data_IF_949505365584
#
_entry.id   IF_949505365584
#
_cell.length_a   1.000
_cell.length_b   1.000
_cell.length_c   1.000
_cell.angle_alpha   90.00
_cell.angle_beta   90.00
_cell.angle_gamma   90.00
#
_symmetry.space_group_name_H-M   'P 1'
#
loop_
_entity.id
_entity.type
_entity.pdbx_description
1 polymer ?
#
# COMPACT_ATOMS: atom_id res chain seq x y z
N UNK A 1 13.64 14.20 -19.40
CA UNK A 1 12.77 13.90 -19.20
C UNK A 1 12.65 14.10 -19.59
N UNK A 2 13.10 13.95 -18.87
CA UNK A 2 12.01 13.64 -18.87
C UNK A 2 11.16 13.63 -18.74
N UNK A 3 11.54 13.61 -18.74
CA UNK A 3 10.58 13.67 -18.68
C UNK A 3 9.99 13.89 -18.83
N UNK A 4 10.42 13.91 -18.45
CA UNK A 4 10.08 14.03 -18.46
C UNK A 4 9.19 14.73 -18.45
N UNK A 5 9.58 14.59 -18.31
CA UNK A 5 8.17 14.82 -18.70
C UNK A 5 8.11 14.76 -18.24
N UNK A 6 8.30 15.02 -18.35
CA UNK A 6 7.38 15.86 -18.12
C UNK A 6 6.81 14.88 -17.84
N UNK A 7 6.84 14.94 -17.60
CA UNK A 7 6.35 14.91 -17.83
C UNK A 7 5.03 15.57 -17.30
N UNK A 8 6.09 15.68 -17.16
CA UNK A 8 5.59 16.48 -16.63
C UNK A 8 4.90 16.88 -16.02
N UNK A 9 4.46 16.95 -15.91
CA UNK A 9 3.13 17.06 -16.08
C UNK A 9 3.06 18.53 -14.86
N UNK A 10 2.25 18.96 -15.05
CA UNK A 10 1.85 20.04 -14.16
C UNK A 10 0.38 19.17 -13.58
N UNK A 11 0.26 18.13 -13.10
CA UNK A 11 -1.31 17.18 -13.25
C UNK A 11 -0.37 17.39 -11.38
N UNK A 12 -1.54 17.08 -10.86
CA UNK A 12 -1.51 16.67 -9.15
C UNK A 12 -1.78 15.23 -9.43
N UNK A 13 -1.23 14.12 -9.73
CA UNK A 13 -1.36 13.16 -9.85
C UNK A 13 -0.04 12.87 -9.08
N UNK A 14 0.36 11.40 -8.69
CA UNK A 14 1.39 10.97 -7.97
C UNK A 14 1.35 9.37 -8.22
N UNK A 15 2.50 8.90 -8.69
CA UNK A 15 2.17 7.22 -8.87
C UNK A 15 3.34 6.64 -8.19
N UNK A 16 2.95 5.41 -7.42
CA UNK A 16 3.81 4.92 -6.36
C UNK A 16 3.57 2.89 -6.57
N UNK A 17 4.94 2.96 -6.30
CA UNK A 17 4.54 1.41 -6.39
C UNK A 17 4.77 1.19 -5.18
N UNK A 18 3.81 0.19 -4.86
CA UNK A 18 3.35 -0.56 -3.86
C UNK A 18 3.69 -2.08 -3.33
N UNK A 19 3.97 -2.25 -1.77
CA UNK A 19 4.18 -3.91 -1.69
C UNK A 19 3.45 -4.09 -0.54
N UNK A 20 2.62 -5.13 -0.87
CA UNK A 20 1.58 -5.48 0.24
C UNK A 20 0.99 -6.33 0.00
N UNK A 21 -0.31 -6.52 1.16
CA UNK A 21 -1.50 -7.28 0.79
C UNK A 21 -3.36 -6.94 0.19
N UNK A 22 -3.67 -7.39 -0.37
CA UNK A 22 -4.91 -7.04 -0.54
C UNK A 22 -6.02 -7.93 -0.68
N UNK A 23 -5.59 -8.91 0.03
CA UNK A 23 -6.75 -10.15 -0.10
C UNK A 23 -7.09 -10.01 1.08
N UNK A 24 -8.94 -9.74 1.47
CA UNK A 24 -9.57 -9.97 2.11
C UNK A 24 -8.79 -10.38 3.43
N UNK A 25 -9.20 -11.77 3.33
CA UNK A 25 -8.77 -12.58 4.55
C UNK A 25 -7.31 -12.11 5.34
N UNK A 26 -6.15 -11.83 4.33
CA UNK A 26 -5.00 -11.44 5.22
C UNK A 26 -5.16 -10.60 5.71
N UNK A 27 -6.33 -9.41 4.91
CA UNK A 27 -6.39 -8.15 5.65
C UNK A 27 -6.88 -8.16 7.42
N UNK A 28 -7.83 -8.83 7.08
CA UNK A 28 -8.82 -9.36 8.12
C UNK A 28 -7.52 -9.73 9.62
N UNK A 29 -6.87 -11.18 8.93
CA UNK A 29 -6.15 -11.62 9.73
C UNK A 29 -5.24 -10.67 10.50
N UNK A 30 -4.13 -9.41 9.59
CA UNK A 30 -3.81 -8.83 10.14
C UNK A 30 -4.25 -7.96 11.15
N UNK A 31 -5.02 -6.91 11.03
CA UNK A 31 -6.46 -5.98 11.51
C UNK A 31 -6.69 -6.64 12.72
N UNK A 32 -7.58 -7.75 12.88
CA UNK A 32 -7.90 -8.61 13.95
C UNK A 32 -6.65 -8.89 15.11
N UNK A 33 -5.60 -9.47 14.38
CA UNK A 33 -4.25 -9.94 15.31
C UNK A 33 -3.39 -8.60 16.19
N UNK A 34 -3.57 -7.70 15.58
CA UNK A 34 -2.96 -6.28 15.86
C UNK A 34 -3.81 -5.58 16.86
N UNK A 35 -5.33 -6.45 16.78
CA UNK A 35 -6.11 -5.20 18.06
C UNK A 35 -6.59 -3.89 17.24
N UNK A 36 -6.41 -3.75 15.85
CA UNK A 36 -7.09 -2.77 14.91
C UNK A 36 -8.55 -2.63 14.80
N UNK A 37 -9.07 -3.62 14.88
CA UNK A 37 -10.40 -4.12 14.69
C UNK A 37 -10.68 -5.38 15.69
N UNK A 38 -11.75 -5.57 15.57
CA UNK A 38 -12.01 -6.59 17.26
C UNK A 38 -13.49 -7.25 16.21
N UNK A 39 -13.51 -7.01 15.17
CA UNK A 39 -14.22 -8.08 13.79
C UNK A 39 -13.94 -8.17 12.57
N UNK A 40 -14.28 -9.16 11.41
CA UNK A 40 -13.62 -9.14 10.03
C UNK A 40 -14.49 -7.79 9.45
N UNK A 41 -14.28 -7.45 8.39
CA UNK A 41 -14.76 -6.28 7.16
C UNK A 41 -15.09 -7.61 6.17
N UNK A 42 -16.40 -7.33 5.00
CA UNK A 42 -16.35 -8.64 4.31
C UNK A 42 -15.91 -7.30 2.96
N UNK A 43 -15.36 -5.86 3.16
CA UNK A 43 -15.26 -5.24 2.20
C UNK A 43 -13.95 -4.27 2.72
N UNK A 44 -13.23 -4.36 1.48
CA UNK A 44 -11.55 -3.93 2.09
C UNK A 44 -11.94 -2.34 1.36
N UNK A 45 -12.90 -2.03 0.83
CA UNK A 45 -13.07 -0.78 0.43
C UNK A 45 -13.42 -0.05 2.58
N UNK A 46 -13.73 -0.75 3.04
CA UNK A 46 -14.20 0.05 4.50
C UNK A 46 -12.96 0.41 4.96
N UNK A 47 -11.97 -0.06 4.70
CA UNK A 47 -10.85 0.26 5.25
C UNK A 47 -9.91 1.81 4.44
N UNK A 48 -10.65 2.50 3.45
CA UNK A 48 -9.83 3.29 2.92
C UNK A 48 -10.82 4.62 3.27
N UNK A 49 -11.88 3.93 4.17
CA UNK A 49 -13.07 5.08 4.27
C UNK A 49 -13.22 5.10 6.08
N UNK A 50 -12.35 4.20 6.46
CA UNK A 50 -12.42 4.73 8.11
C UNK A 50 -10.65 4.94 8.56
N UNK A 51 -11.38 6.25 9.19
CA UNK A 51 -10.06 7.12 9.73
C UNK A 51 -9.42 6.10 10.74
N UNK A 52 -10.23 5.54 11.73
CA UNK A 52 -10.10 5.39 12.79
C UNK A 52 -9.07 3.49 12.46
N UNK A 53 -9.61 2.76 11.60
CA UNK A 53 -8.59 1.49 11.15
C UNK A 53 -7.37 2.24 10.32
N UNK A 54 -7.63 3.21 9.43
CA UNK A 54 -6.31 4.00 9.05
C UNK A 54 -5.08 4.23 9.82
N UNK A 55 -5.95 4.79 10.87
CA UNK A 55 -4.88 5.29 11.66
C UNK A 55 -4.34 4.40 13.24
N UNK A 56 -5.07 3.24 12.94
CA UNK A 56 -4.26 2.02 13.68
C UNK A 56 -3.24 1.62 12.66
N UNK A 57 -3.55 1.42 11.24
CA UNK A 57 -2.60 0.54 10.54
C UNK A 57 -1.41 1.49 10.56
N UNK A 58 -0.83 2.62 10.31
CA UNK A 58 -0.21 3.77 10.44
C UNK A 58 0.45 3.64 11.76
N UNK A 59 0.06 3.80 12.85
CA UNK A 59 0.81 3.60 14.03
C UNK A 59 1.31 2.64 14.80
N UNK A 60 0.43 1.14 14.50
CA UNK A 60 0.51 0.01 15.13
C UNK A 60 1.34 -0.35 14.09
N UNK A 61 1.19 -0.46 13.05
CA UNK A 61 1.96 -1.73 11.95
C UNK A 61 2.65 -0.62 11.22
N UNK A 62 2.79 0.91 10.96
CA UNK A 62 3.68 1.50 10.21
C UNK A 62 3.18 1.21 8.66
N UNK A 63 2.10 1.01 8.21
CA UNK A 63 2.00 0.78 6.77
C UNK A 63 0.78 1.47 6.83
N UNK A 64 0.53 1.31 5.62
CA UNK A 64 0.03 2.47 4.37
C UNK A 64 -1.44 1.86 4.29
N UNK A 65 -2.35 2.66 3.58
CA UNK A 65 -3.71 2.34 2.52
C UNK A 65 -3.54 2.53 1.34
N UNK A 66 -3.62 1.80 0.15
CA UNK A 66 -3.68 2.06 -1.06
C UNK A 66 -4.60 1.90 -1.68
N UNK A 67 -4.97 2.05 -3.06
CA UNK A 67 -6.04 1.73 -4.27
C UNK A 67 -5.10 1.97 -5.22
N UNK A 68 -5.12 0.82 -5.35
CA UNK A 68 -4.13 0.63 -7.15
C UNK A 68 -5.45 0.46 -8.45
N UNK A 69 -4.15 0.65 -9.63
CA UNK A 69 -4.90 1.12 -10.82
C UNK A 69 -6.06 0.21 -10.97
N UNK A 70 -5.54 -1.52 -10.78
CA UNK A 70 -6.37 -1.81 -10.81
C UNK A 70 -8.22 -1.63 -9.74
N UNK A 71 -8.13 -1.25 -8.81
CA UNK A 71 -9.04 -1.17 -8.26
C UNK A 71 -9.02 -1.67 -6.74
N UNK A 72 -7.87 -2.74 -6.54
CA UNK A 72 -7.80 -3.38 -5.32
C UNK A 72 -7.71 -2.36 -3.91
N UNK A 73 -8.23 -2.31 -2.90
CA UNK A 73 -6.99 -1.73 -1.87
C UNK A 73 -5.59 -2.71 -1.64
N UNK A 74 -5.11 -2.26 -1.54
CA UNK A 74 -3.66 -2.62 -0.86
C UNK A 74 -2.99 -2.49 0.68
N UNK A 75 -2.73 -2.82 1.49
CA UNK A 75 -2.28 -3.14 2.95
C UNK A 75 -0.86 -3.23 2.86
N UNK A 76 -0.17 -2.01 2.62
CA UNK A 76 1.12 -2.03 2.69
C UNK A 76 2.14 -1.15 2.86
N UNK A 77 3.44 -0.75 2.22
CA UNK A 77 4.26 0.62 1.91
C UNK A 77 4.34 1.16 0.55
N UNK A 78 4.65 1.97 0.42
CA UNK A 78 4.92 2.78 -1.26
C UNK A 78 6.31 3.25 -1.13
N UNK A 79 6.95 2.99 -2.57
CA UNK A 79 7.69 4.21 -2.92
C UNK A 79 7.53 4.91 -3.69
N UNK A 80 7.61 6.52 -3.95
CA UNK A 80 7.26 7.39 -5.56
C UNK A 80 8.12 7.14 -6.52
N UNK A 81 6.96 7.14 -7.54
CA UNK A 81 7.76 6.95 -8.95
C UNK A 81 7.78 8.08 -9.51
N UNK A 82 8.05 9.27 -8.80
CA UNK A 82 7.79 10.36 -9.52
C UNK A 82 9.18 10.82 -9.83
N UNK A 83 10.66 10.90 -9.30
CA UNK A 83 11.45 11.30 -9.45
C UNK A 83 12.50 10.96 -9.83
N UNK A 84 12.15 9.91 -11.00
CA UNK A 84 13.70 9.43 -11.58
C UNK A 84 13.12 7.66 -11.92
N UNK A 85 14.06 7.37 -12.02
CA UNK A 85 14.26 5.83 -11.98
C UNK A 85 14.24 5.02 -10.64
N UNK A 86 13.86 3.83 -10.62
CA UNK A 86 14.09 3.35 -9.12
C UNK A 86 14.66 2.17 -8.86
N UNK A 87 15.34 2.45 -8.02
CA UNK A 87 16.42 1.68 -7.73
C UNK A 87 16.17 0.02 -7.38
N UNK A 88 16.66 -0.76 -8.02
CA UNK A 88 16.36 -2.17 -7.47
C UNK A 88 16.35 -2.51 -6.39
N UNK A 89 17.36 -1.99 -5.48
CA UNK A 89 17.86 -1.90 -4.04
C UNK A 89 16.94 -1.58 -2.98
N UNK A 90 16.21 -0.30 -3.69
CA UNK A 90 14.60 0.43 -2.67
C UNK A 90 14.02 -0.49 -3.33
N UNK A 91 13.42 -0.95 -4.02
CA UNK A 91 12.34 -2.16 -4.45
C UNK A 91 12.89 -3.62 -2.88
N UNK A 92 13.89 -3.74 -3.47
CA UNK A 92 14.34 -5.21 -2.32
C UNK A 92 13.93 -4.46 -0.85
N UNK A 93 14.45 -3.41 -0.59
CA UNK A 93 14.14 -2.88 1.17
C UNK A 93 12.39 -3.02 0.95
N UNK A 94 12.07 -2.32 0.29
CA UNK A 94 10.68 -2.17 0.34
C UNK A 94 10.13 -3.60 0.79
N UNK A 95 10.32 -4.88 -0.05
CA UNK A 95 9.94 -6.08 0.19
C UNK A 95 10.32 -6.43 1.24
N UNK A 96 11.23 -6.32 1.89
CA UNK A 96 11.62 -6.80 2.88
C UNK A 96 11.36 -6.30 4.23
N UNK A 97 11.00 -4.98 4.12
CA UNK A 97 10.19 -4.36 4.84
C UNK A 97 8.79 -5.07 5.18
N UNK A 98 8.14 -4.93 4.26
CA UNK A 98 6.86 -5.23 4.23
C UNK A 98 6.55 -6.82 4.96
N UNK A 99 7.61 -7.74 4.02
CA UNK A 99 7.46 -8.97 4.76
C UNK A 99 8.08 -9.23 6.23
N UNK A 100 9.09 -8.28 6.62
CA UNK A 100 9.02 -8.02 8.24
C UNK A 100 7.45 -8.06 9.01
N UNK A 101 7.31 -6.75 8.57
CA UNK A 101 6.29 -6.49 9.38
C UNK A 101 4.88 -7.49 8.91
N UNK A 102 4.96 -8.15 8.06
CA UNK A 102 3.67 -9.00 7.65
C UNK A 102 4.06 -10.47 7.87
N UNK A 103 5.18 -10.94 9.07
CA UNK A 103 5.73 -11.51 8.63
C UNK A 103 4.82 -13.11 8.87
N UNK A 104 3.40 -12.91 9.29
CA UNK A 104 2.57 -14.10 9.95
C UNK A 104 1.37 -13.81 8.96
N UNK A 105 1.65 -13.10 7.76
CA UNK A 105 1.11 -13.52 6.42
C UNK A 105 2.08 -14.72 4.91
N UNK A 106 1.02 -15.43 4.50
CA UNK A 106 1.58 -16.29 3.61
C UNK A 106 2.33 -15.50 2.47
N UNK A 107 3.71 -15.20 2.37
CA UNK A 107 4.39 -15.00 1.13
C UNK A 107 3.73 -14.66 0.05
N UNK A 108 3.11 -15.84 -0.24
CA UNK A 108 2.31 -15.11 -1.92
C UNK A 108 1.16 -14.87 -1.74
N UNK A 109 0.58 -14.27 -0.68
CA UNK A 109 -0.36 -13.32 -0.83
C UNK A 109 -0.01 -11.32 -0.77
N UNK A 110 1.76 -11.32 -0.44
CA UNK A 110 2.19 -9.95 -0.72
C UNK A 110 2.93 -10.24 -2.19
N UNK A 111 2.20 -8.70 -2.72
CA UNK A 111 2.29 -8.23 -4.09
C UNK A 111 2.78 -7.21 -3.88
N UNK A 112 3.51 -7.06 -5.18
CA UNK A 112 3.34 -5.62 -5.79
C UNK A 112 2.55 -4.99 -6.59
N UNK A 113 2.40 -4.27 -6.85
CA UNK A 113 1.14 -3.11 -7.65
C UNK A 113 1.27 -1.55 -7.61
N UNK A 114 0.86 -1.17 -8.66
CA UNK A 114 1.51 0.09 -9.23
C UNK A 114 -0.10 1.11 -9.03
N UNK A 115 -0.43 2.40 -8.01
CA UNK A 115 -1.03 3.24 -7.41
C UNK A 115 -0.61 4.46 -8.15
N UNK A 116 -1.41 5.11 -8.82
CA UNK A 116 -2.05 6.60 -9.17
C UNK A 116 -2.52 7.00 -8.25
N UNK A 117 -2.61 8.37 -7.79
CA UNK A 117 -3.10 9.03 -6.80
C UNK A 117 -3.71 10.43 -7.47
N UNK A 118 -4.64 10.93 -7.70
CA UNK A 118 -4.74 12.31 -8.19
C UNK A 118 -5.60 13.06 -7.51
N UNK A 119 -5.03 14.56 -7.02
CA UNK A 119 -5.35 15.61 -6.34
C UNK A 119 -5.94 16.07 -7.12
N UNK A 120 -6.98 17.21 -6.18
CA UNK A 120 -7.94 18.11 -7.11
C UNK A 120 -7.31 19.86 -6.29
#
# INVERSE_FOLDING_TARGET
MKIRNGFVSNSSSSSFLVCGISDIDSINSVLTKNDIMNREITDADSIMYSYYIRHGIEHILGLEVHRSESGRVCLGKSISLDYGDVDINQVKELITDVENILSDVDPSKIILDYTKEEYQ
#
